data_IF_061451353834
#
_entry.id   IF_061451353834
#
_cell.length_a   1.000
_cell.length_b   1.000
_cell.length_c   1.000
_cell.angle_alpha   90.00
_cell.angle_beta   90.00
_cell.angle_gamma   90.00
#
_symmetry.space_group_name_H-M   'P 1'
#
loop_
_entity.id
_entity.type
_entity.pdbx_description
1 polymer ?
#
# COMPACT_ATOMS: atom_id res chain seq x y z
N UNK A 1 3.14 -6.78 14.95
CA UNK A 1 4.40 -7.41 15.39
C UNK A 1 5.31 -7.23 14.03
N UNK A 2 5.74 -6.98 13.04
CA UNK A 2 6.12 -7.45 11.76
C UNK A 2 6.79 -5.74 11.80
N UNK A 3 6.20 -4.52 11.83
CA UNK A 3 6.41 -3.34 11.84
C UNK A 3 7.61 -3.25 12.60
N UNK A 4 7.12 -3.73 13.78
CA UNK A 4 7.99 -3.52 14.96
C UNK A 4 9.26 -4.17 14.74
N UNK A 5 9.18 -5.44 14.11
CA UNK A 5 10.58 -5.80 13.79
C UNK A 5 11.43 -5.25 12.84
N UNK A 6 10.98 -5.03 11.94
CA UNK A 6 11.25 -3.95 10.87
C UNK A 6 11.85 -3.06 11.00
N UNK A 7 11.51 -2.45 11.36
CA UNK A 7 11.32 -0.97 12.36
C UNK A 7 12.53 -0.63 13.52
N UNK A 8 13.00 -2.11 13.83
CA UNK A 8 13.85 -1.61 15.33
C UNK A 8 12.70 -0.94 16.35
N UNK A 9 11.76 -1.29 16.47
CA UNK A 9 10.92 -0.37 17.51
C UNK A 9 11.32 -1.00 19.20
N UNK A 10 11.62 -2.14 18.99
CA UNK A 10 11.60 -2.63 20.82
C UNK A 10 10.52 -3.38 21.28
N UNK A 11 10.46 -2.55 22.07
CA UNK A 11 9.20 -2.83 23.24
C UNK A 11 7.95 -1.89 22.49
N UNK A 12 8.35 -0.81 21.72
CA UNK A 12 7.74 0.23 21.64
C UNK A 12 6.33 -0.06 20.55
N UNK A 13 4.74 0.31 20.88
CA UNK A 13 4.37 0.11 19.72
C UNK A 13 4.50 1.34 18.42
N UNK A 14 4.63 1.38 17.55
CA UNK A 14 4.62 2.46 16.60
C UNK A 14 3.27 2.35 16.17
N UNK A 15 1.86 2.01 16.57
CA UNK A 15 0.56 1.90 16.47
C UNK A 15 -0.26 2.30 17.53
N UNK A 16 0.31 2.99 18.63
CA UNK A 16 -0.24 2.89 19.74
C UNK A 16 -1.33 3.90 19.72
N UNK A 17 -1.39 5.25 19.27
CA UNK A 17 -1.92 5.91 18.33
C UNK A 17 -3.05 5.82 17.75
N UNK A 18 -4.05 6.23 17.54
CA UNK A 18 -4.82 6.50 16.71
C UNK A 18 -4.78 7.28 15.33
N UNK A 19 -5.25 6.85 14.26
CA UNK A 19 -4.38 7.65 12.96
C UNK A 19 -5.47 8.35 13.31
N UNK A 20 -4.85 10.10 12.71
CA UNK A 20 -5.58 11.19 12.88
C UNK A 20 -6.97 10.87 11.31
N UNK A 21 -7.66 11.48 11.49
CA UNK A 21 -8.27 11.68 10.34
C UNK A 21 -7.67 12.57 9.13
N UNK A 22 -8.17 12.82 7.67
CA UNK A 22 -8.11 13.33 7.25
C UNK A 22 -8.00 15.28 7.07
N UNK A 23 -6.85 15.77 6.85
CA UNK A 23 -6.84 16.97 6.78
C UNK A 23 -7.99 17.30 6.10
N UNK A 24 -9.32 18.06 6.16
CA UNK A 24 -10.11 18.92 6.16
C UNK A 24 -9.82 19.04 4.12
N UNK A 25 -9.02 19.87 3.47
CA UNK A 25 -8.72 20.19 2.43
C UNK A 25 -8.46 18.82 1.56
N UNK A 26 -7.79 17.94 2.31
CA UNK A 26 -7.70 16.73 1.34
C UNK A 26 -8.57 15.85 1.63
N UNK A 27 -9.80 16.14 2.36
CA UNK A 27 -10.66 14.68 2.81
C UNK A 27 -11.86 14.27 1.61
N UNK A 28 -12.15 15.43 0.64
CA UNK A 28 -12.85 14.89 -0.56
C UNK A 28 -11.87 14.01 -1.60
N UNK A 29 -10.77 14.40 -1.52
CA UNK A 29 -9.88 13.93 -2.81
C UNK A 29 -9.29 12.30 -2.40
N UNK A 30 -9.14 12.52 -0.94
CA UNK A 30 -9.16 11.29 -0.02
C UNK A 30 -9.98 10.04 0.27
N UNK A 31 -11.04 10.66 -0.02
CA UNK A 31 -12.47 9.87 -0.62
C UNK A 31 -13.29 9.86 -1.52
N UNK A 32 -12.70 9.95 -2.58
CA UNK A 32 -13.15 10.37 -3.83
C UNK A 32 -13.44 8.82 -4.56
N UNK A 33 -13.90 7.53 -4.40
CA UNK A 33 -14.38 6.52 -4.75
C UNK A 33 -14.28 6.27 -6.11
N UNK A 34 -14.28 7.14 -7.40
CA UNK A 34 -14.20 7.14 -8.39
C UNK A 34 -12.80 7.86 -8.93
N UNK A 35 -11.52 7.75 -8.05
CA UNK A 35 -10.59 8.20 -8.68
C UNK A 35 -9.85 6.96 -8.17
N UNK A 36 -9.66 6.32 -9.54
CA UNK A 36 -8.20 4.91 -9.38
C UNK A 36 -7.88 4.80 -7.88
N UNK A 37 -7.60 3.65 -7.46
CA UNK A 37 -6.72 3.87 -6.02
C UNK A 37 -5.98 4.09 -5.55
N UNK A 38 -4.68 3.85 -6.90
CA UNK A 38 -3.35 4.38 -7.06
C UNK A 38 -3.08 5.70 -7.21
N UNK A 39 -4.18 6.04 -8.64
CA UNK A 39 -3.85 7.63 -8.85
C UNK A 39 -4.60 8.74 -7.28
N UNK A 40 -5.90 8.20 -6.69
CA UNK A 40 -5.77 8.25 -5.11
C UNK A 40 -4.83 8.52 -4.30
N UNK A 41 -4.36 7.63 -4.27
CA UNK A 41 -2.85 7.45 -3.21
C UNK A 41 -2.01 8.51 -3.82
N UNK A 42 -1.61 8.28 -5.13
CA UNK A 42 -0.27 9.44 -5.55
C UNK A 42 -0.36 10.88 -5.19
N UNK A 43 -2.21 11.08 -5.71
CA UNK A 43 -2.37 12.39 -5.12
C UNK A 43 -2.40 13.32 -4.02
N UNK A 44 -2.99 12.04 -3.26
CA UNK A 44 -2.88 12.63 -1.66
C UNK A 44 -1.70 12.64 -0.89
N UNK A 45 -0.92 11.39 -0.82
CA UNK A 45 0.33 11.36 0.15
C UNK A 45 1.58 12.32 0.01
N UNK A 46 1.36 12.74 -1.54
CA UNK A 46 2.61 13.93 -1.59
C UNK A 46 1.96 15.54 -0.71
N UNK A 47 0.66 16.09 -0.62
CA UNK A 47 0.09 17.07 0.19
C UNK A 47 0.01 16.54 2.01
N UNK A 48 -0.04 15.37 2.07
CA UNK A 48 -0.22 14.79 3.75
C UNK A 48 1.43 15.39 4.24
N UNK A 49 2.21 15.13 3.40
CA UNK A 49 3.46 16.22 3.26
C UNK A 49 3.20 17.32 4.54
N UNK A 50 2.77 18.24 3.66
CA UNK A 50 2.28 19.88 4.20
C UNK A 50 1.94 19.73 5.76
N UNK A 51 1.33 18.94 6.08
CA UNK A 51 0.81 18.41 7.37
C UNK A 51 1.69 17.58 8.66
N UNK A 52 2.86 17.46 8.35
CA UNK A 52 3.74 16.94 9.26
C UNK A 52 4.81 17.79 9.84
N UNK A 53 4.78 18.48 10.60
CA UNK A 53 5.83 19.26 11.40
C UNK A 53 7.13 18.54 11.03
N UNK A 54 8.42 19.49 10.81
CA UNK A 54 9.49 18.84 10.75
C UNK A 54 10.00 17.66 10.12
N UNK A 55 8.96 17.13 8.75
CA UNK A 55 8.65 16.30 8.15
C UNK A 55 10.29 15.50 7.65
N UNK A 56 11.25 16.10 7.49
CA UNK A 56 12.65 16.15 7.15
C UNK A 56 13.72 15.91 8.39
N UNK A 57 13.38 16.55 9.49
CA UNK A 57 14.68 16.67 10.65
C UNK A 57 14.06 15.77 11.79
N UNK A 58 12.77 14.66 11.48
CA UNK A 58 12.19 13.98 12.30
C UNK A 58 13.37 12.90 12.90
N UNK A 59 13.37 12.68 14.21
CA UNK A 59 13.94 11.99 15.05
C UNK A 59 13.37 10.35 15.01
N UNK A 60 13.89 9.41 14.73
CA UNK A 60 13.73 8.05 14.76
C UNK A 60 12.47 7.56 15.52
N UNK A 61 11.99 8.31 16.40
CA UNK A 61 10.37 7.66 17.06
C UNK A 61 9.60 8.16 16.30
N UNK A 62 9.48 9.55 16.11
CA UNK A 62 8.27 10.16 15.37
C UNK A 62 9.04 9.76 13.78
N UNK A 63 9.98 9.57 12.95
CA UNK A 63 9.55 8.85 11.98
C UNK A 63 8.83 7.68 11.83
N UNK A 64 9.22 6.33 12.64
CA UNK A 64 8.42 5.45 12.99
C UNK A 64 6.54 6.21 13.52
N UNK A 65 6.55 7.08 14.29
CA UNK A 65 5.09 7.40 14.20
C UNK A 65 4.05 7.86 12.75
N UNK A 66 5.20 8.37 11.89
CA UNK A 66 4.70 9.26 10.81
C UNK A 66 4.59 8.34 10.03
N UNK A 67 5.55 6.82 9.72
CA UNK A 67 5.35 5.45 9.06
C UNK A 67 4.07 4.86 9.24
N UNK A 68 4.12 4.46 10.94
CA UNK A 68 2.20 4.13 11.00
C UNK A 68 1.31 4.70 10.74
N UNK A 69 1.18 5.89 11.00
CA UNK A 69 -0.26 7.01 10.24
C UNK A 69 -0.02 6.88 8.92
N UNK A 70 1.45 6.53 7.63
CA UNK A 70 0.87 7.12 6.65
C UNK A 70 0.91 5.61 6.49
N UNK A 71 0.84 4.44 6.61
CA UNK A 71 0.36 3.33 6.19
C UNK A 71 -0.97 2.59 6.36
N UNK A 72 -1.52 3.25 7.43
CA UNK A 72 -2.73 3.24 7.80
C UNK A 72 -3.92 4.30 6.69
N UNK A 73 -2.78 5.23 6.39
CA UNK A 73 -3.47 6.37 4.80
C UNK A 73 -3.36 5.46 4.23
N UNK A 74 -2.57 5.41 3.65
CA UNK A 74 -2.02 4.61 2.13
C UNK A 74 -3.30 3.16 2.30
N UNK A 75 -3.39 2.57 3.60
CA UNK A 75 -4.54 1.40 3.39
C UNK A 75 -6.12 2.08 3.14
N UNK A 76 -6.57 3.34 4.01
CA UNK A 76 -7.60 4.15 3.65
C UNK A 76 -7.51 4.28 2.21
N UNK A 77 -6.76 5.18 1.31
CA UNK A 77 -6.16 5.94 0.49
C UNK A 77 -7.20 4.58 -0.65
N UNK A 78 -6.43 3.08 -0.55
CA UNK A 78 -6.58 2.22 -1.24
C UNK A 78 -8.25 2.21 -1.66
N UNK A 79 -8.76 2.46 -0.63
CA UNK A 79 -10.64 1.60 -0.59
C UNK A 79 -11.60 3.10 -0.52
N UNK A 80 -10.47 4.11 -0.49
CA UNK A 80 -11.79 5.49 -0.37
C UNK A 80 -12.77 5.84 0.60
N UNK A 81 -11.56 5.44 2.33
CA UNK A 81 -12.16 5.76 3.41
C UNK A 81 -11.81 6.13 4.61
N UNK A 82 -11.90 6.64 5.81
CA UNK A 82 -11.53 7.26 6.68
C UNK A 82 -10.05 6.16 7.04
N UNK A 83 -8.77 6.58 7.90
CA UNK A 83 -7.59 5.97 8.04
C UNK A 83 -8.45 5.39 9.52
N UNK A 84 -8.33 4.17 9.70
CA UNK A 84 -8.74 3.19 10.97
C UNK A 84 -7.97 2.37 11.60
N UNK A 85 -7.92 1.80 12.56
CA UNK A 85 -7.52 0.57 13.10
C UNK A 85 -6.27 -0.29 12.48
N UNK A 86 -6.21 -1.61 12.64
CA UNK A 86 -5.63 -2.76 12.08
C UNK A 86 -5.40 -2.56 10.17
N UNK A 87 -4.65 -2.47 9.71
CA UNK A 87 -4.64 -1.92 8.32
C UNK A 87 -5.55 -3.28 7.33
N UNK A 88 -5.50 -4.24 7.83
CA UNK A 88 -6.28 -5.11 7.19
C UNK A 88 -7.50 -5.20 7.23
N UNK A 89 -8.25 -4.43 8.16
CA UNK A 89 -9.92 -4.18 8.60
C UNK A 89 -10.27 -3.41 7.59
N UNK A 90 -10.10 -2.22 7.66
CA UNK A 90 -10.79 -1.10 6.37
C UNK A 90 -10.29 -2.37 4.25
N UNK A 91 -9.75 -3.03 4.87
CA UNK A 91 -9.26 -3.33 3.67
C UNK A 91 -10.30 -4.95 3.66
N UNK A 92 -10.69 -5.40 3.72
CA UNK A 92 -11.34 -6.38 4.35
C UNK A 92 -12.93 -6.31 4.23
N UNK A 93 -13.22 -4.93 5.19
CA UNK A 93 -15.07 -4.27 4.75
C UNK A 93 -14.74 -3.69 3.21
N UNK A 94 -13.74 -3.14 2.75
CA UNK A 94 -13.88 -2.71 1.60
C UNK A 94 -14.12 -3.88 0.51
N UNK A 95 -13.79 -5.08 0.27
CA UNK A 95 -13.59 -5.97 -0.80
C UNK A 95 -14.22 -7.23 -0.12
N UNK A 96 -15.10 -7.61 0.91
CA UNK A 96 -15.33 -8.44 1.15
C UNK A 96 -16.38 -8.26 2.38
N UNK A 97 -17.28 -7.95 2.97
CA UNK A 97 -17.73 -7.27 3.98
C UNK A 97 -18.15 -8.56 4.72
N UNK A 98 -18.64 -9.49 4.00
CA UNK A 98 -19.46 -11.12 4.84
C UNK A 98 -18.16 -12.13 5.25
N UNK A 99 -16.88 -11.53 4.69
CA UNK A 99 -16.11 -13.05 4.36
C UNK A 99 -15.64 -13.41 6.12
N UNK A 100 -15.76 -13.46 7.35
CA UNK A 100 -15.07 -14.51 8.64
C UNK A 100 -13.45 -14.85 8.29
N UNK A 101 -13.08 -15.24 7.29
CA UNK A 101 -11.33 -15.64 7.26
C UNK A 101 -11.10 -14.60 6.39
N UNK A 102 -11.69 -13.84 5.83
CA UNK A 102 -10.85 -13.28 5.01
C UNK A 102 -9.49 -11.85 5.68
N UNK A 103 -10.66 -11.64 6.37
CA UNK A 103 -9.60 -10.38 7.00
C UNK A 103 -8.28 -11.01 7.95
N UNK A 104 -8.21 -12.21 7.95
CA UNK A 104 -6.36 -13.15 8.14
C UNK A 104 -6.32 -13.65 6.59
N UNK A 105 -6.67 -13.71 5.71
CA UNK A 105 -6.13 -13.55 4.49
C UNK A 105 -5.27 -12.28 4.35
N UNK A 106 -5.85 -11.31 4.58
CA UNK A 106 -6.07 -10.36 4.10
C UNK A 106 -4.43 -9.58 5.25
N UNK A 107 -4.22 -10.13 6.51
CA UNK A 107 -3.35 -9.84 7.32
C UNK A 107 -2.13 -11.06 6.84
N UNK A 108 -2.23 -12.16 6.36
CA UNK A 108 -1.09 -12.79 6.20
C UNK A 108 -0.45 -12.33 4.78
N UNK A 109 -1.34 -12.09 4.24
CA UNK A 109 -1.03 -11.46 2.70
C UNK A 109 0.11 -10.22 2.81
N UNK A 110 -0.49 -9.07 3.90
CA UNK A 110 0.42 -8.07 4.34
C UNK A 110 1.53 -8.35 5.25
N UNK A 111 1.74 -9.30 5.79
CA UNK A 111 2.65 -10.07 6.82
C UNK A 111 3.69 -10.82 6.01
N UNK A 112 3.24 -11.43 4.77
CA UNK A 112 4.43 -12.55 4.22
C UNK A 112 4.84 -11.02 3.14
N UNK A 113 4.36 -10.52 2.86
CA UNK A 113 4.76 -9.34 1.30
C UNK A 113 5.31 -7.85 2.18
N UNK A 114 5.78 -8.11 3.86
CA UNK A 114 5.76 -6.87 4.21
C UNK A 114 7.57 -6.72 4.32
N UNK A 115 8.43 -7.71 4.13
CA UNK A 115 9.76 -7.54 3.37
C UNK A 115 10.01 -8.09 1.84
N UNK A 116 10.00 -7.73 1.07
CA UNK A 116 10.32 -8.56 -0.99
C UNK A 116 10.90 -8.02 -1.24
N UNK A 117 12.71 -8.41 -0.35
CA UNK A 117 13.73 -7.96 -1.19
C UNK A 117 14.21 -6.52 -1.40
N UNK A 118 14.63 -6.77 -2.50
CA UNK A 118 14.95 -5.13 -3.65
C UNK A 118 13.99 -5.51 -4.70
N UNK A 119 13.00 -5.55 -4.29
CA UNK A 119 12.11 -5.06 -5.76
C UNK A 119 12.13 -3.51 -6.29
N UNK A 120 11.47 -3.60 -7.82
CA UNK A 120 11.60 -2.54 -8.28
C UNK A 120 10.77 -1.51 -7.77
N UNK A 121 9.53 -1.17 -6.54
CA UNK A 121 9.26 -0.20 -5.49
C UNK A 121 9.81 -0.01 -4.61
N UNK A 122 10.42 -1.00 -3.93
CA UNK A 122 11.25 -1.04 -2.90
C UNK A 122 13.19 0.25 -3.18
N UNK A 123 12.94 -0.38 -4.89
CA UNK A 123 14.78 0.98 -4.60
C UNK A 123 14.39 1.73 -5.00
N UNK A 124 13.02 2.12 -5.98
CA UNK A 124 12.54 3.30 -6.15
C UNK A 124 12.36 3.99 -4.84
N UNK A 125 12.04 3.15 -3.94
CA UNK A 125 11.65 3.88 -2.57
C UNK A 125 12.87 4.45 -1.68
N UNK A 126 13.96 3.47 -2.00
CA UNK A 126 15.03 3.57 -1.44
C UNK A 126 16.32 4.49 -1.83
N UNK A 127 16.06 4.53 -3.49
CA UNK A 127 16.43 5.75 -4.39
C UNK A 127 16.51 7.30 -3.53
N UNK A 128 15.21 7.24 -3.14
CA UNK A 128 14.53 8.71 -3.22
C UNK A 128 14.86 9.34 -1.55
N UNK A 129 15.27 7.84 -0.56
CA UNK A 129 14.89 7.90 0.94
C UNK A 129 16.55 8.62 1.23
N UNK A 130 17.55 7.77 0.61
CA UNK A 130 19.09 7.79 0.11
C UNK A 130 18.92 9.33 0.06
N UNK A 131 18.14 10.39 -0.22
CA UNK A 131 18.04 11.67 -0.45
C UNK A 131 18.11 13.15 0.63
N UNK A 132 17.96 12.01 1.74
CA UNK A 132 17.40 12.90 2.55
C UNK A 132 15.70 13.44 2.64
N UNK A 133 14.81 12.59 1.62
CA UNK A 133 13.39 12.94 1.64
C UNK A 133 12.41 12.34 2.20
N UNK A 134 11.59 13.31 2.43
CA UNK A 134 10.69 12.48 3.41
C UNK A 134 9.97 11.43 3.10
N UNK A 135 9.48 10.73 4.25
CA UNK A 135 8.36 9.75 4.41
C UNK A 135 7.28 9.59 3.24
N UNK A 136 6.51 10.73 2.70
CA UNK A 136 5.26 10.83 2.21
C UNK A 136 6.14 10.75 0.55
N UNK A 137 7.27 11.68 0.10
CA UNK A 137 7.75 11.82 -0.87
C UNK A 137 8.62 10.14 -1.31
N UNK A 138 9.38 9.53 -0.33
CA UNK A 138 9.33 8.31 -0.08
C UNK A 138 8.50 7.06 -0.58
N UNK A 139 7.54 7.13 -0.16
CA UNK A 139 6.22 6.14 -0.68
C UNK A 139 5.82 6.45 -1.78
N UNK A 140 5.51 7.78 -2.21
CA UNK A 140 5.38 8.05 -3.63
C UNK A 140 6.12 7.67 -5.26
N UNK A 141 7.32 8.03 -4.82
CA UNK A 141 8.46 6.98 -5.38
C UNK A 141 8.09 5.10 -5.46
N UNK A 142 7.66 4.73 -4.52
CA UNK A 142 7.81 3.34 -4.63
C UNK A 142 6.23 3.35 -5.09
N UNK A 143 5.00 4.04 -5.16
CA UNK A 143 3.78 3.73 -6.28
C UNK A 143 3.92 4.25 -7.57
N UNK A 144 4.75 5.36 -7.86
CA UNK A 144 5.13 5.61 -8.92
C UNK A 144 5.86 4.17 -9.71
N UNK A 145 6.97 3.90 -9.27
CA UNK A 145 7.04 2.64 -9.98
C UNK A 145 5.89 1.36 -9.92
N UNK A 146 5.28 1.05 -9.06
CA UNK A 146 4.04 0.03 -8.99
C UNK A 146 3.02 0.76 -10.05
N UNK A 147 2.91 1.99 -10.48
CA UNK A 147 1.77 1.92 -11.66
C UNK A 147 2.39 1.34 -12.89
N UNK A 148 3.78 1.15 -13.10
CA UNK A 148 4.56 0.55 -14.13
C UNK A 148 3.38 -0.55 -14.66
N UNK A 149 3.54 -0.98 -16.06
CA UNK A 149 2.95 -2.05 -16.72
C UNK A 149 3.59 -3.54 -16.33
N UNK A 150 4.89 -3.22 -16.37
CA UNK A 150 6.14 -4.06 -16.05
C UNK A 150 6.14 -4.80 -14.63
N UNK A 151 5.54 -3.85 -14.00
CA UNK A 151 5.44 -4.39 -12.23
C UNK A 151 4.43 -4.19 -12.23
N UNK A 152 3.24 -3.19 -11.08
CA UNK A 152 1.91 -3.59 -10.49
C UNK A 152 1.11 -3.96 -11.95
N UNK A 153 1.02 -3.37 -13.03
CA UNK A 153 0.48 -3.70 -14.08
C UNK A 153 0.50 -5.19 -13.84
N UNK A 154 1.35 -6.38 -14.15
CA UNK A 154 1.71 -7.45 -14.65
C UNK A 154 0.57 -8.00 -13.24
N UNK A 155 0.03 -7.98 -12.07
CA UNK A 155 -0.95 -8.48 -11.54
C UNK A 155 -2.52 -8.51 -12.51
N UNK A 156 -2.51 -7.42 -12.69
CA UNK A 156 -3.65 -6.98 -13.66
C UNK A 156 -4.28 -8.48 -14.58
N UNK A 157 -2.94 -8.68 -15.16
CA UNK A 157 -2.31 -9.66 -16.42
C UNK A 157 -2.51 -11.30 -15.91
N UNK A 158 -1.86 -11.09 -14.73
CA UNK A 158 -1.97 -12.46 -13.95
C UNK A 158 -3.10 -13.39 -13.35
N UNK A 159 -4.52 -11.66 -13.38
CA UNK A 159 -5.82 -12.19 -13.04
C UNK A 159 -6.48 -12.11 -14.20
N UNK A 160 -6.27 -11.63 -14.71
CA UNK A 160 -7.16 -11.99 -16.15
C UNK A 160 -6.79 -13.61 -16.72
N UNK A 161 -5.69 -14.05 -16.60
CA UNK A 161 -4.58 -15.18 -16.91
C UNK A 161 -5.66 -16.44 -16.57
N UNK A 162 -5.29 -16.12 -14.62
CA UNK A 162 -6.49 -17.17 -13.64
C UNK A 162 -7.95 -17.25 -14.15
N UNK A 163 -8.33 -16.08 -14.25
CA UNK A 163 -9.89 -16.00 -14.85
C UNK A 163 -10.18 -16.46 -16.15
N UNK A 164 -9.35 -16.18 -16.89
CA UNK A 164 -9.71 -16.69 -18.42
C UNK A 164 -9.38 -18.49 -18.22
N UNK A 165 -8.67 -18.52 -17.48
CA UNK A 165 -8.22 -20.44 -17.49
C UNK A 165 -9.51 -20.54 -16.87
N UNK A 166 -10.12 -20.38 -15.54
CA UNK A 166 -11.37 -21.24 -15.33
C UNK A 166 -12.39 -20.90 -15.62
N UNK A 167 -12.23 -19.89 -16.83
CA UNK A 167 -13.69 -19.98 -17.65
C UNK A 167 -13.62 -20.92 -19.16
N UNK A 168 -12.62 -21.18 -19.57
CA UNK A 168 -12.12 -21.93 -20.62
C UNK A 168 -12.35 -23.46 -20.24
N UNK A 169 -13.06 -23.98 -21.65
CA UNK A 169 -13.06 -25.28 -21.20
C UNK A 169 -11.76 -26.38 -21.65
N UNK A 170 -11.18 -25.61 -21.96
CA UNK A 170 -9.60 -25.91 -22.32
C UNK A 170 -8.19 -25.50 -22.11
N UNK A 171 -8.32 -25.53 -20.54
CA UNK A 171 -6.76 -24.54 -19.73
C UNK A 171 -5.60 -24.69 -20.39
N UNK A 172 -5.89 -26.18 -20.47
CA UNK A 172 -4.05 -26.24 -21.15
C UNK A 172 -3.26 -25.02 -22.31
N UNK A 173 -4.91 -25.30 -23.60
CA UNK A 173 -4.56 -25.06 -24.90
C UNK A 173 -4.57 -23.40 -24.47
N UNK A 174 -5.71 -22.94 -23.16
CA UNK A 174 -5.98 -21.57 -22.73
C UNK A 174 -4.68 -20.64 -22.69
N UNK A 175 -3.58 -21.80 -21.88
CA UNK A 175 -2.44 -21.31 -21.00
C UNK A 175 -1.32 -21.07 -22.51
N UNK A 176 -1.37 -22.00 -23.05
CA UNK A 176 -0.28 -22.31 -24.15
C UNK A 176 -0.09 -20.76 -25.59
N UNK A 177 -1.55 -20.72 -25.37
CA UNK A 177 -1.81 -19.60 -26.71
C UNK A 177 -0.97 -18.72 -25.81
N UNK A 178 -1.35 -17.98 -24.41
CA UNK A 178 -0.81 -16.92 -23.80
C UNK A 178 0.34 -17.03 -23.08
N UNK A 179 0.77 -18.28 -23.17
CA UNK A 179 2.81 -18.49 -22.91
C UNK A 179 3.54 -17.59 -24.09
N UNK A 180 3.80 -16.73 -24.00
CA UNK A 180 4.93 -16.34 -24.47
C UNK A 180 6.42 -16.12 -23.51
N UNK A 181 7.19 -17.33 -23.93
CA UNK A 181 8.38 -17.05 -23.61
C UNK A 181 9.26 -15.84 -23.84
N UNK A 182 9.77 -15.23 -22.64
CA UNK A 182 10.60 -13.68 -22.61
C UNK A 182 11.58 -13.90 -22.75
#
# INVERSE_FOLDING_TARGET
>A
AIARLLWDCGRQDPFADPPGDWPARLAPLATDADLPPLSRAMATIPLLALHVPHSFQADQPTRRAVAATLLRQNAALLVARRPAGPVHRPLREAWRPGGAGFAELVRAALVLCADHELNVSAFAARVVASTGAHLHATVCAGLAALSGPRHGGATARAYALVEGARESTDTERFIAQRWRPG
#
